data_IF_178562370916
#
_entry.id   IF_178562370916
#
_cell.length_a   1.000
_cell.length_b   1.000
_cell.length_c   1.000
_cell.angle_alpha   90.00
_cell.angle_beta   90.00
_cell.angle_gamma   90.00
#
_symmetry.space_group_name_H-M   'P 1'
#
loop_
_entity.id
_entity.type
_entity.pdbx_description
1 polymer ?
#
# COMPACT_ATOMS: atom_id res chain seq x y z
N UNK A 1 -14.70 16.01 21.48
CA UNK A 1 -14.13 14.79 21.39
C UNK A 1 -13.01 14.53 22.69
N UNK A 2 -13.35 14.02 24.19
CA UNK A 2 -12.10 13.79 24.63
C UNK A 2 -11.01 13.14 23.97
N UNK A 3 -9.52 13.55 24.89
CA UNK A 3 -8.50 13.01 24.36
C UNK A 3 -8.51 11.65 24.36
N UNK A 4 -8.46 10.78 23.76
CA UNK A 4 -8.19 9.44 23.86
C UNK A 4 -6.63 8.93 24.92
N UNK A 5 -7.20 9.33 25.96
CA UNK A 5 -5.64 9.27 26.72
C UNK A 5 -5.11 7.28 26.44
N UNK A 6 -3.99 7.94 25.87
CA UNK A 6 -3.71 6.42 24.78
C UNK A 6 -2.46 5.75 26.11
N UNK A 7 -1.91 5.98 27.11
CA UNK A 7 -1.29 5.79 28.64
C UNK A 7 -1.54 3.97 29.01
N UNK A 8 -2.95 3.95 29.47
CA UNK A 8 -3.21 2.77 29.56
C UNK A 8 -3.26 1.64 28.73
N UNK A 9 -3.48 2.05 27.21
CA UNK A 9 -2.44 1.30 26.30
C UNK A 9 -1.48 1.28 26.51
N UNK A 10 -0.45 2.32 26.37
CA UNK A 10 0.65 1.96 26.36
C UNK A 10 1.38 1.21 26.97
N UNK A 11 1.03 1.11 28.25
CA UNK A 11 1.77 0.48 29.58
C UNK A 11 1.14 -0.97 29.71
N UNK A 12 0.46 -1.52 28.23
CA UNK A 12 0.38 -3.24 28.43
C UNK A 12 1.41 -3.57 27.41
N UNK A 13 2.80 -3.12 26.25
CA UNK A 13 3.31 -3.33 26.11
C UNK A 13 4.64 -3.29 26.40
N UNK A 14 6.26 -4.40 26.39
CA UNK A 14 6.82 -3.86 26.69
C UNK A 14 8.09 -3.17 26.41
N UNK A 15 7.80 -1.64 26.66
CA UNK A 15 8.84 -0.96 25.92
C UNK A 15 9.91 -0.48 26.36
N UNK A 16 11.06 -0.07 26.19
CA UNK A 16 12.10 0.47 26.88
C UNK A 16 12.00 1.75 27.49
N UNK A 17 12.27 1.96 28.73
CA UNK A 17 12.20 3.31 29.31
C UNK A 17 11.06 3.72 29.76
N UNK A 18 10.68 4.54 30.25
CA UNK A 18 9.79 5.57 30.74
C UNK A 18 8.70 6.50 29.94
N UNK A 19 7.51 5.88 30.17
CA UNK A 19 6.84 6.56 29.48
C UNK A 19 6.66 8.08 29.52
N UNK A 20 7.14 9.17 28.79
CA UNK A 20 7.64 10.62 28.69
C UNK A 20 6.32 11.45 27.68
N UNK A 21 6.20 11.28 26.28
CA UNK A 21 4.77 11.62 26.39
C UNK A 21 4.37 10.69 25.20
N UNK A 22 3.04 11.34 23.97
CA UNK A 22 2.32 10.69 22.90
C UNK A 22 1.59 11.96 22.50
N UNK A 23 1.62 11.73 21.11
CA UNK A 23 1.35 12.85 19.82
C UNK A 23 0.94 11.61 18.73
N UNK A 24 -0.64 12.07 18.40
CA UNK A 24 -1.06 11.72 17.32
C UNK A 24 -0.76 11.73 15.96
N UNK A 25 -0.64 10.78 14.83
CA UNK A 25 0.25 10.84 13.88
C UNK A 25 -1.19 10.92 12.76
N UNK A 26 -1.22 11.74 11.90
CA UNK A 26 -2.58 12.26 11.83
C UNK A 26 -2.91 11.98 10.31
N UNK A 27 -1.70 11.63 9.51
CA UNK A 27 -1.96 11.62 7.84
C UNK A 27 -2.08 10.10 7.36
N UNK A 28 -2.34 9.01 8.18
CA UNK A 28 -2.85 7.53 8.16
C UNK A 28 -4.27 7.56 7.81
N UNK A 29 -4.82 6.85 6.54
CA UNK A 29 -5.87 6.66 5.97
C UNK A 29 -6.76 5.78 7.46
N UNK A 30 -6.15 4.19 7.43
CA UNK A 30 -6.93 3.20 7.81
C UNK A 30 -6.67 3.25 9.13
N UNK A 31 -5.35 2.85 9.60
CA UNK A 31 -5.21 2.29 11.61
C UNK A 31 -5.16 3.96 12.02
N UNK A 32 -5.10 4.48 13.40
CA UNK A 32 -5.13 5.18 14.07
C UNK A 32 -3.89 5.16 14.77
N UNK A 33 -3.14 5.91 14.55
CA UNK A 33 -1.28 6.07 14.95
C UNK A 33 -0.97 6.99 16.11
N UNK A 34 -0.24 6.52 16.63
CA UNK A 34 0.08 7.51 17.94
C UNK A 34 2.41 6.91 17.74
N UNK A 35 2.52 8.89 18.00
CA UNK A 35 4.38 8.57 18.43
C UNK A 35 4.13 8.41 19.72
N UNK A 36 5.10 7.75 20.66
CA UNK A 36 5.07 7.65 21.75
C UNK A 36 6.77 8.12 21.81
N UNK A 37 7.08 8.82 23.11
CA UNK A 37 8.63 9.31 23.75
C UNK A 37 9.00 8.55 24.75
N UNK A 38 9.71 8.11 25.36
CA UNK A 38 9.96 7.12 26.11
C UNK A 38 11.54 7.91 26.81
N UNK A 39 11.98 8.28 27.75
CA UNK A 39 13.02 8.36 29.04
C UNK A 39 13.52 7.27 29.69
N UNK A 40 15.24 7.56 29.78
CA UNK A 40 15.74 6.50 30.95
C UNK A 40 15.72 4.57 30.16
N UNK A 41 16.03 4.10 29.36
CA UNK A 41 16.83 5.44 28.00
C UNK A 41 15.94 5.56 27.08
N UNK A 42 16.24 6.70 26.58
CA UNK A 42 16.11 7.38 25.62
C UNK A 42 15.42 6.33 24.33
N UNK A 43 13.83 6.54 24.40
CA UNK A 43 13.30 5.42 23.11
C UNK A 43 12.10 6.12 22.36
N UNK A 44 11.84 5.71 21.18
CA UNK A 44 10.78 6.30 20.31
C UNK A 44 10.13 5.30 19.87
N UNK A 45 8.67 4.83 19.57
CA UNK A 45 8.14 3.99 19.38
C UNK A 45 6.52 4.10 18.80
N UNK A 46 6.01 2.98 17.78
CA UNK A 46 4.49 3.89 17.29
C UNK A 46 3.81 2.72 17.78
N UNK A 47 2.84 3.87 18.54
CA UNK A 47 1.78 2.73 19.01
C UNK A 47 0.57 2.58 17.60
N UNK A 48 -0.43 1.76 17.32
CA UNK A 48 -1.42 1.83 16.50
C UNK A 48 -2.41 0.66 17.17
N UNK A 49 -3.85 1.65 16.77
CA UNK A 49 -4.60 1.05 16.52
C UNK A 49 -4.92 0.60 15.51
N UNK A 50 -5.49 -0.62 15.28
CA UNK A 50 -5.67 -1.69 13.90
C UNK A 50 -6.95 -0.91 13.59
N UNK A 51 -7.80 -1.01 12.00
CA UNK A 51 -9.20 -1.07 11.89
C UNK A 51 -9.39 -1.94 11.72
N UNK A 52 -10.39 -2.36 12.86
CA UNK A 52 -11.01 -3.82 13.00
C UNK A 52 -12.30 -3.73 11.95
N UNK A 53 -12.67 -2.69 11.29
CA UNK A 53 -13.81 -2.67 10.06
C UNK A 53 -12.90 -3.20 9.11
N UNK A 54 -11.77 -2.84 8.57
CA UNK A 54 -11.14 -3.19 7.17
C UNK A 54 -10.33 -4.43 7.63
N UNK A 55 -9.64 -4.65 8.67
CA UNK A 55 -8.74 -5.95 8.97
C UNK A 55 -9.86 -6.50 9.99
N UNK A 56 -10.70 -7.52 8.84
CA UNK A 56 -11.54 -8.13 10.49
C UNK A 56 -11.10 -9.65 11.36
N UNK A 57 -9.54 -9.90 11.13
CA UNK A 57 -8.85 -10.40 11.54
C UNK A 57 -7.47 -10.26 11.53
N UNK A 58 -7.60 -9.29 12.30
CA UNK A 58 -6.30 -8.25 12.88
C UNK A 58 -4.44 -9.57 13.46
N UNK A 59 -5.47 -10.83 14.15
CA UNK A 59 -4.22 -11.65 14.19
C UNK A 59 -4.03 -11.96 13.03
N UNK A 60 -4.39 -12.24 12.01
CA UNK A 60 -3.36 -12.91 10.37
C UNK A 60 -2.91 -11.89 10.25
N UNK A 61 -3.25 -10.31 10.19
CA UNK A 61 -2.40 -9.29 10.04
C UNK A 61 -1.15 -9.30 10.86
N UNK A 62 -1.16 -9.70 11.64
CA UNK A 62 0.31 -9.48 12.90
C UNK A 62 0.96 -11.04 12.49
N UNK A 63 0.47 -12.30 12.30
CA UNK A 63 0.78 -13.48 12.38
C UNK A 63 1.73 -12.88 10.76
N UNK A 64 1.01 -12.92 9.71
CA UNK A 64 1.83 -12.12 8.50
C UNK A 64 3.01 -11.55 8.01
N UNK A 65 2.87 -10.00 9.08
CA UNK A 65 4.02 -9.16 9.50
C UNK A 65 5.09 -9.99 10.09
N UNK A 66 4.76 -10.55 11.22
CA UNK A 66 5.99 -11.13 12.30
C UNK A 66 6.93 -12.41 11.10
N UNK A 67 6.29 -13.14 9.92
CA UNK A 67 6.67 -14.26 9.37
C UNK A 67 7.71 -12.68 8.48
N UNK A 68 6.67 -12.13 7.66
CA UNK A 68 7.68 -11.61 7.07
C UNK A 68 8.94 -11.16 7.58
N UNK A 69 8.63 -10.20 8.54
CA UNK A 69 9.79 -9.30 9.23
C UNK A 69 11.08 -9.87 9.56
N UNK A 70 10.93 -11.26 10.11
CA UNK A 70 11.86 -12.09 10.43
C UNK A 70 12.08 -12.89 9.74
N UNK A 71 12.03 -12.87 8.32
CA UNK A 71 12.36 -13.39 7.43
C UNK A 71 13.72 -12.37 6.44
N UNK A 72 12.63 -11.68 6.57
CA UNK A 72 13.88 -10.12 6.10
C UNK A 72 14.83 -9.90 6.95
N UNK A 73 14.63 -9.99 8.14
CA UNK A 73 15.75 -9.70 9.38
C UNK A 73 16.61 -10.59 8.79
N UNK A 74 16.62 -12.27 8.72
CA UNK A 74 17.39 -13.18 8.40
C UNK A 74 18.35 -12.93 7.63
N UNK A 75 17.43 -12.51 6.25
CA UNK A 75 18.19 -12.13 4.81
C UNK A 75 18.95 -11.17 5.06
N UNK A 76 18.78 -10.24 5.79
CA UNK A 76 19.70 -9.42 5.40
C UNK A 76 21.39 -9.07 6.42
N UNK A 77 20.70 -10.05 7.44
CA UNK A 77 21.74 -10.73 8.63
C UNK A 77 22.91 -12.00 7.51
N UNK A 78 22.13 -12.53 6.70
CA UNK A 78 22.52 -13.67 6.10
C UNK A 78 23.41 -13.02 5.04
N UNK A 79 23.39 -11.90 4.21
CA UNK A 79 23.95 -10.66 3.29
C UNK A 79 25.10 -9.94 4.04
N UNK A 80 25.17 -10.14 5.56
CA UNK A 80 26.03 -9.17 5.78
C UNK A 80 25.53 -7.25 6.10
N UNK A 81 24.15 -7.57 5.85
CA UNK A 81 23.86 -5.97 6.33
C UNK A 81 22.98 -5.71 7.46
N UNK A 82 22.98 -4.78 8.33
CA UNK A 82 22.60 -4.72 9.47
C UNK A 82 20.80 -4.27 9.16
N UNK A 83 19.79 -5.05 10.25
CA UNK A 83 18.50 -5.23 9.76
C UNK A 83 17.43 -3.48 10.43
N UNK A 84 18.96 -3.19 11.21
CA UNK A 84 18.20 -2.05 12.19
C UNK A 84 17.89 -1.00 10.57
N UNK A 85 17.07 -0.08 11.26
CA UNK A 85 16.26 0.68 10.69
C UNK A 85 15.72 0.27 8.95
N UNK A 86 15.74 -0.96 8.56
CA UNK A 86 15.58 -1.48 7.48
C UNK A 86 13.91 -2.60 7.65
N UNK A 87 14.28 -3.18 8.67
CA UNK A 87 12.95 -4.23 9.25
C UNK A 87 12.23 -3.28 10.11
N UNK A 88 10.74 -3.58 10.44
CA UNK A 88 9.72 -2.78 11.45
C UNK A 88 10.51 -4.09 12.98
N UNK A 89 10.07 -3.06 13.57
CA UNK A 89 10.66 -4.15 15.32
C UNK A 89 9.46 -4.06 15.77
N UNK A 90 9.09 -5.05 16.21
CA UNK A 90 7.80 -4.77 17.02
C UNK A 90 7.52 -5.31 18.57
N UNK A 91 7.38 -4.32 19.13
CA UNK A 91 6.93 -4.95 20.97
C UNK A 91 6.51 -5.71 21.04
N UNK A 92 6.39 -6.70 21.94
CA UNK A 92 5.12 -7.25 22.18
C UNK A 92 4.66 -6.63 24.01
N UNK A 93 3.60 -7.56 23.60
CA UNK A 93 2.16 -7.34 25.01
C UNK A 93 2.98 -7.58 25.96
N UNK A 94 2.71 -7.04 27.20
CA UNK A 94 3.12 -7.67 28.42
C UNK A 94 2.75 -9.14 28.26
N UNK A 95 1.73 -9.83 28.13
CA UNK A 95 1.30 -11.28 27.96
C UNK A 95 2.32 -12.15 26.43
N UNK A 96 3.08 -11.61 26.01
CA UNK A 96 4.23 -11.37 25.37
C UNK A 96 3.74 -11.82 23.69
N UNK A 97 2.19 -11.64 23.66
CA UNK A 97 1.56 -11.63 22.18
C UNK A 97 2.02 -10.36 21.59
N UNK A 98 2.11 -10.11 20.12
CA UNK A 98 2.05 -9.04 19.25
C UNK A 98 1.44 -7.94 19.20
N UNK A 99 -0.18 -8.35 19.60
CA UNK A 99 -1.39 -7.89 19.74
C UNK A 99 -2.23 -8.02 21.53
N UNK A 100 -2.37 -6.65 21.02
CA UNK A 100 -3.32 -6.09 22.61
C UNK A 100 -4.80 -5.82 22.47
N UNK A 101 -5.50 -6.69 22.67
CA UNK A 101 -7.13 -6.38 22.52
C UNK A 101 -7.11 -5.37 23.78
N UNK A 102 -8.01 -4.49 23.97
CA UNK A 102 -8.67 -3.18 24.75
C UNK A 102 -9.63 -3.92 25.49
N UNK A 103 -10.53 -3.13 26.66
CA UNK A 103 -11.83 -3.43 27.39
C UNK A 103 -12.92 -3.22 25.79
N UNK A 104 -12.72 -2.84 25.11
CA UNK A 104 -13.45 -2.14 24.30
C UNK A 104 -13.33 -2.47 22.78
N UNK A 105 -12.71 -4.02 22.74
CA UNK A 105 -12.13 -4.70 21.65
C UNK A 105 -11.79 -4.16 20.31
N UNK A 106 -10.59 -2.90 21.08
CA UNK A 106 -9.91 -2.50 19.89
C UNK A 106 -8.44 -3.30 20.10
N UNK A 107 -7.85 -3.81 18.79
CA UNK A 107 -6.92 -4.41 18.55
C UNK A 107 -5.55 -3.21 18.39
N UNK A 108 -4.39 -3.40 18.98
CA UNK A 108 -3.81 -2.24 18.85
C UNK A 108 -2.29 -3.76 19.06
N UNK A 109 -1.02 -2.60 18.24
CA UNK A 109 0.10 -2.93 18.33
C UNK A 109 1.12 -2.17 18.50
N UNK A 110 2.64 -2.25 18.57
CA UNK A 110 3.46 -1.47 18.63
C UNK A 110 4.94 -1.81 18.03
N UNK A 111 5.81 -0.62 17.63
CA UNK A 111 6.48 -1.26 16.61
C UNK A 111 7.86 0.09 17.28
N UNK A 112 9.27 -0.39 17.02
CA UNK A 112 9.70 0.69 17.43
C UNK A 112 9.87 2.03 16.30
N UNK A 113 10.14 3.26 16.72
CA UNK A 113 10.12 4.10 15.72
C UNK A 113 11.48 4.31 14.55
N UNK A 114 11.30 3.96 13.42
CA UNK A 114 12.51 4.36 12.22
C UNK A 114 12.82 5.71 12.53
N UNK A 115 14.08 6.33 13.21
CA UNK A 115 14.40 7.59 13.07
C UNK A 115 15.05 8.20 12.11
N UNK A 116 15.41 9.18 12.20
CA UNK A 116 15.85 9.90 11.09
C UNK A 116 16.03 9.36 9.67
N UNK A 117 14.96 9.17 9.32
CA UNK A 117 13.98 8.69 8.05
C UNK A 117 12.55 9.83 8.31
N UNK A 118 12.68 9.80 6.68
CA UNK A 118 11.10 10.78 6.44
C UNK A 118 10.40 9.55 5.28
N UNK A 119 9.41 9.65 5.20
CA UNK A 119 8.33 9.35 4.42
C UNK A 119 7.62 10.53 3.17
N UNK A 120 7.29 10.05 2.35
CA UNK A 120 7.13 11.81 1.22
C UNK A 120 5.50 10.70 0.47
N UNK A 121 4.33 12.29 1.02
CA UNK A 121 3.40 11.88 0.68
C UNK A 121 2.79 11.86 -1.35
N UNK A 122 4.13 12.42 -1.53
CA UNK A 122 4.12 13.07 -3.29
C UNK A 122 5.54 12.63 -3.72
N UNK A 123 5.63 11.89 -5.01
CA UNK A 123 6.98 12.14 -5.51
C UNK A 123 7.42 13.49 -5.73
N UNK A 124 8.61 14.17 -4.98
CA UNK A 124 9.15 15.42 -4.91
C UNK A 124 10.13 15.69 -5.87
N UNK A 125 10.97 14.97 -5.91
CA UNK A 125 12.05 14.56 -6.89
C UNK A 125 12.04 12.88 -7.65
N UNK A 126 12.19 13.34 -9.09
CA UNK A 126 12.16 11.76 -9.97
C UNK A 126 13.33 10.70 -9.26
N UNK A 127 14.13 11.27 -8.45
CA UNK A 127 15.17 10.46 -8.01
C UNK A 127 14.24 9.54 -6.63
N UNK A 128 13.84 9.87 -5.48
CA UNK A 128 13.35 9.32 -5.10
C UNK A 128 12.09 8.10 -5.21
N UNK A 129 11.21 8.43 -6.19
CA UNK A 129 10.63 7.29 -7.19
C UNK A 129 11.09 6.47 -7.57
N UNK A 130 12.71 6.87 -8.44
CA UNK A 130 13.38 5.56 -8.67
C UNK A 130 13.89 4.80 -7.53
N UNK A 131 14.35 5.28 -6.23
CA UNK A 131 14.79 4.56 -4.79
C UNK A 131 13.57 3.89 -4.53
N UNK A 132 12.10 4.53 -4.52
CA UNK A 132 11.18 3.69 -4.05
C UNK A 132 10.94 2.52 -4.85
N UNK A 133 11.31 2.12 -6.40
CA UNK A 133 11.33 1.51 -7.02
C UNK A 133 12.04 -0.05 -6.47
N UNK A 134 13.41 0.88 -6.77
CA UNK A 134 14.62 -0.07 -5.80
C UNK A 134 13.92 -0.58 -4.64
N UNK A 135 13.22 -0.26 -3.54
CA UNK A 135 13.41 -0.31 -2.54
C UNK A 135 11.94 -1.65 -2.58
N UNK A 136 11.09 -1.28 -3.06
CA UNK A 136 9.80 -2.13 -3.59
C UNK A 136 10.54 -3.72 -4.18
N UNK A 137 11.01 -3.30 -5.04
CA UNK A 137 11.77 -4.24 -5.95
C UNK A 137 12.58 -5.16 -4.80
N UNK A 138 13.64 -4.57 -3.93
CA UNK A 138 14.12 -5.45 -3.15
C UNK A 138 13.86 -6.04 -1.99
N UNK A 139 12.95 -5.81 -2.01
CA UNK A 139 11.20 -6.23 -0.70
C UNK A 139 11.09 -7.54 -1.21
N UNK A 140 10.58 -7.60 -2.16
CA UNK A 140 9.82 -8.85 -2.95
C UNK A 140 11.45 -9.75 -3.28
N UNK A 141 12.41 -9.48 -3.48
CA UNK A 141 13.51 -9.79 -3.98
C UNK A 141 13.91 -11.09 -2.70
N UNK A 142 14.02 -9.95 -1.80
CA UNK A 142 14.46 -10.79 -0.49
C UNK A 142 13.12 -11.50 0.41
N UNK A 143 12.13 -11.55 -0.12
CA UNK A 143 11.13 -12.54 0.10
C UNK A 143 10.74 -13.54 -0.83
N UNK A 144 11.82 -13.73 -1.97
CA UNK A 144 11.63 -14.63 -3.01
C UNK A 144 11.44 -15.89 -2.72
N UNK A 145 12.14 -16.53 -1.80
CA UNK A 145 12.42 -17.43 -1.04
C UNK A 145 11.64 -17.82 0.24
N UNK A 146 10.34 -17.29 0.16
CA UNK A 146 9.48 -17.51 1.41
C UNK A 146 8.31 -17.99 0.46
N UNK A 147 7.70 -19.04 1.39
CA UNK A 147 6.31 -19.59 0.74
C UNK A 147 5.30 -18.85 1.08
N UNK A 148 5.22 -18.42 0.04
CA UNK A 148 3.51 -17.10 -0.17
C UNK A 148 2.13 -17.85 0.41
N UNK A 149 2.02 -19.08 0.43
CA UNK A 149 1.00 -19.60 0.98
C UNK A 149 1.05 -19.66 2.17
N UNK A 150 2.18 -19.72 3.24
CA UNK A 150 1.77 -19.32 4.77
C UNK A 150 1.49 -18.41 4.96
N UNK A 151 1.21 -16.84 4.32
CA UNK A 151 0.70 -15.87 4.50
C UNK A 151 -1.11 -16.09 4.42
N UNK A 152 -2.00 -15.73 5.32
CA UNK A 152 -3.42 -15.62 4.97
C UNK A 152 -3.81 -14.19 4.64
N UNK A 153 -4.83 -14.30 4.02
CA UNK A 153 -5.21 -13.35 3.40
C UNK A 153 -6.10 -12.08 4.37
N UNK A 154 -5.35 -10.98 4.70
CA UNK A 154 -5.47 -10.15 5.43
C UNK A 154 -7.06 -9.17 4.94
N UNK A 155 -6.90 -9.09 3.72
CA UNK A 155 -8.29 -8.61 3.18
C UNK A 155 -8.60 -9.46 1.95
N UNK A 156 -9.76 -10.23 1.86
CA UNK A 156 -10.20 -11.27 1.33
C UNK A 156 -10.46 -10.30 -0.21
N UNK A 157 -9.84 -11.23 -1.16
CA UNK A 157 -10.18 -10.75 -2.92
C UNK A 157 -9.94 -9.00 -2.69
N UNK A 158 -8.56 -8.68 -2.33
CA UNK A 158 -8.32 -7.28 -2.19
C UNK A 158 -8.00 -7.11 -3.77
N UNK A 159 -7.18 -7.85 -4.39
CA UNK A 159 -6.87 -7.18 -5.67
C UNK A 159 -7.39 -8.56 -6.69
N UNK A 160 -8.54 -9.36 -6.22
CA UNK A 160 -9.20 -9.41 -6.86
C UNK A 160 -10.57 -9.11 -7.96
N UNK A 161 -9.80 -8.24 -8.92
CA UNK A 161 -10.21 -7.34 -9.69
C UNK A 161 -11.64 -7.89 -10.29
N UNK A 162 -12.16 -9.42 -10.58
CA UNK A 162 -13.28 -9.42 -10.97
C UNK A 162 -14.34 -9.62 -9.91
N UNK A 163 -14.19 -9.99 -8.93
CA UNK A 163 -14.72 -10.22 -7.95
C UNK A 163 -15.52 -8.33 -7.56
N UNK A 164 -14.17 -7.31 -7.37
CA UNK A 164 -14.14 -6.37 -7.17
C UNK A 164 -15.24 -5.04 -8.29
N UNK A 165 -15.03 -6.02 -9.73
CA UNK A 165 -16.39 -5.49 -11.09
C UNK A 165 -17.69 -6.04 -10.56
N UNK A 166 -17.73 -7.11 -10.09
CA UNK A 166 -18.82 -7.89 -9.98
C UNK A 166 -19.58 -6.67 -8.67
N UNK A 167 -18.85 -6.44 -7.92
CA UNK A 167 -18.99 -5.07 -6.33
C UNK A 167 -19.86 -4.34 -7.01
N UNK A 168 -18.70 -3.65 -7.80
CA UNK A 168 -19.11 -2.32 -8.39
C UNK A 168 -20.45 -2.34 -9.24
N UNK A 169 -20.43 -3.44 -10.32
CA UNK A 169 -21.55 -3.33 -10.88
C UNK A 169 -23.16 -3.48 -10.40
N UNK A 170 -23.01 -4.00 -9.21
CA UNK A 170 -23.98 -4.78 -8.17
C UNK A 170 -24.38 -3.15 -7.83
N UNK A 171 -23.39 -2.30 -6.76
CA UNK A 171 -23.54 -1.46 -6.32
C UNK A 171 -24.35 0.12 -7.17
N UNK A 172 -23.56 0.21 -8.59
CA UNK A 172 -23.89 0.75 -9.55
C UNK A 172 -25.83 0.35 -9.86
N UNK A 173 -26.37 -0.63 -9.79
CA UNK A 173 -27.50 -0.76 -10.16
C UNK A 173 -28.53 -0.65 -9.01
N UNK A 174 -27.89 -0.99 -7.52
CA UNK A 174 -28.54 -0.29 -6.37
C UNK A 174 -28.94 0.95 -6.06
N UNK A 175 -27.74 1.61 -6.37
CA UNK A 175 -27.49 3.25 -6.28
C UNK A 175 -28.11 3.27 -4.75
N UNK A 176 -27.47 3.10 -3.87
CA UNK A 176 -27.81 3.07 -2.62
C UNK A 176 -28.52 5.01 -1.88
N UNK A 177 -26.96 5.34 -2.81
CA UNK A 177 -27.19 6.86 -1.99
C UNK A 177 -27.45 7.51 -2.94
N UNK A 178 -28.65 7.10 -4.08
CA UNK A 178 -28.98 7.75 -5.29
C UNK A 178 -28.30 8.93 -6.00
N UNK A 179 -26.85 8.21 -6.13
CA UNK A 179 -26.22 9.15 -6.80
C UNK A 179 -25.56 8.86 -8.29
N UNK A 180 -26.06 7.55 -8.89
CA UNK A 180 -25.80 6.81 -9.98
C UNK A 180 -26.04 8.16 -11.31
N UNK A 181 -27.34 8.95 -11.29
CA UNK A 181 -28.09 9.77 -12.30
C UNK A 181 -26.72 10.52 -12.29
N UNK A 182 -26.21 11.13 -11.28
CA UNK A 182 -25.20 12.37 -11.87
C UNK A 182 -23.65 11.45 -12.36
N UNK A 183 -23.79 10.81 -12.54
CA UNK A 183 -21.91 10.10 -12.71
C UNK A 183 -21.84 8.69 -13.46
N UNK A 184 -23.53 9.01 -14.81
CA UNK A 184 -23.87 7.92 -15.47
C UNK A 184 -22.23 7.68 -16.86
N UNK A 185 -21.74 8.61 -16.79
CA UNK A 185 -20.59 8.34 -18.18
C UNK A 185 -19.22 7.75 -17.39
N UNK A 186 -19.16 7.90 -15.93
CA UNK A 186 -18.27 7.39 -15.00
C UNK A 186 -18.81 5.92 -15.11
N UNK A 187 -19.66 5.46 -14.85
CA UNK A 187 -20.16 4.14 -14.43
C UNK A 187 -19.87 3.39 -15.79
N UNK A 188 -20.64 4.02 -16.96
CA UNK A 188 -20.41 3.45 -18.27
C UNK A 188 -18.36 3.12 -18.47
N UNK A 189 -17.92 4.12 -18.52
CA UNK A 189 -16.52 3.68 -19.03
C UNK A 189 -16.11 2.53 -17.97
N UNK A 190 -16.19 2.31 -16.57
CA UNK A 190 -15.84 1.10 -16.45
C UNK A 190 -16.56 0.16 -16.59
N UNK A 191 -17.66 0.34 -16.92
CA UNK A 191 -18.81 -1.30 -17.23
C UNK A 191 -18.29 -2.05 -19.19
N UNK A 192 -17.90 -0.89 -19.62
CA UNK A 192 -16.94 -1.23 -20.80
C UNK A 192 -15.96 -1.65 -21.31
N UNK A 193 -14.94 -1.88 -19.96
CA UNK A 193 -13.81 -2.15 -19.84
C UNK A 193 -13.64 -3.31 -18.73
N UNK A 194 -15.29 -4.19 -18.98
CA UNK A 194 -15.10 -5.06 -17.76
C UNK A 194 -14.36 -6.47 -17.95
N UNK A 195 -13.60 -6.27 -19.21
CA UNK A 195 -12.40 -7.48 -19.77
C UNK A 195 -11.40 -7.18 -19.00
N UNK A 196 -10.75 -5.74 -18.79
CA UNK A 196 -9.98 -5.01 -17.68
C UNK A 196 -9.63 -5.88 -16.51
N UNK A 197 -10.89 -6.19 -15.90
CA UNK A 197 -11.01 -7.09 -14.80
C UNK A 197 -10.33 -8.33 -14.65
N UNK A 198 -10.46 -8.90 -15.49
CA UNK A 198 -9.62 -10.59 -16.18
C UNK A 198 -8.28 -10.62 -16.44
N UNK A 199 -7.88 -9.48 -16.77
CA UNK A 199 -6.79 -9.22 -17.70
C UNK A 199 -5.13 -9.50 -16.86
N UNK A 200 -5.23 -9.62 -15.58
CA UNK A 200 -4.23 -10.40 -14.66
C UNK A 200 -4.67 -11.87 -13.60
N UNK A 201 -6.17 -11.71 -13.36
CA UNK A 201 -6.74 -12.86 -12.66
C UNK A 201 -6.77 -14.26 -13.59
N UNK A 202 -6.40 -15.21 -13.15
CA UNK A 202 -6.54 -16.75 -14.51
C UNK A 202 -5.37 -16.66 -15.49
N UNK A 203 -4.47 -15.97 -14.97
CA UNK A 203 -3.20 -16.06 -15.97
C UNK A 203 -2.70 -17.10 -14.94
N UNK A 204 -1.31 -17.98 -15.79
CA UNK A 204 -0.51 -18.51 -15.37
C UNK A 204 0.77 -17.73 -14.57
N UNK A 205 0.41 -16.93 -13.82
CA UNK A 205 1.45 -16.39 -12.99
C UNK A 205 1.95 -16.87 -11.25
N UNK A 206 3.51 -16.52 -11.21
CA UNK A 206 3.86 -16.81 -9.92
C UNK A 206 3.26 -16.24 -8.97
N UNK A 207 2.59 -17.25 -8.09
CA UNK A 207 2.05 -16.83 -6.33
C UNK A 207 3.37 -16.28 -5.86
N UNK A 208 3.03 -15.21 -5.44
CA UNK A 208 4.58 -14.33 -4.68
C UNK A 208 3.93 -13.19 -3.29
N UNK A 209 4.78 -13.33 -2.48
CA UNK A 209 4.20 -12.60 -1.14
C UNK A 209 4.36 -10.67 -1.88
N UNK A 210 3.48 -10.25 -1.78
CA UNK A 210 3.51 -8.98 -2.04
C UNK A 210 3.11 -8.04 -1.33
N UNK A 211 2.77 -6.68 -1.08
CA UNK A 211 2.60 -5.74 -0.06
C UNK A 211 1.23 -5.30 -0.64
N UNK A 212 0.89 -4.86 -1.72
CA UNK A 212 -0.39 -4.59 -2.28
C UNK A 212 -0.80 -3.13 -1.50
N UNK A 213 -0.07 -2.48 -1.08
CA UNK A 213 -0.06 -0.75 -1.04
C UNK A 213 1.11 -0.14 -0.89
N UNK A 214 1.75 -0.27 -2.33
CA UNK A 214 3.16 0.48 -2.66
C UNK A 214 3.28 1.88 -2.91
N UNK A 215 2.73 2.59 -2.27
CA UNK A 215 2.48 4.03 -2.03
C UNK A 215 4.21 4.47 -1.73
N UNK A 216 4.70 5.44 -2.10
CA UNK A 216 5.63 6.18 -2.06
C UNK A 216 5.91 6.44 0.06
N UNK A 217 4.34 6.76 0.53
CA UNK A 217 4.38 7.23 1.50
C UNK A 217 4.44 5.92 2.22
N UNK A 218 4.50 4.46 2.17
CA UNK A 218 4.89 3.51 2.74
C UNK A 218 6.53 3.08 2.36
N UNK A 219 7.29 3.75 1.91
CA UNK A 219 8.51 4.03 1.84
C UNK A 219 9.64 5.04 3.16
N UNK A 220 10.20 4.48 3.80
CA UNK A 220 10.87 5.77 4.72
C UNK A 220 12.65 5.73 3.88
N UNK A 221 12.83 7.24 3.78
CA UNK A 221 13.94 7.44 3.34
C UNK A 221 14.76 7.69 4.62
N UNK A 222 16.36 7.78 4.39
CA UNK A 222 17.60 8.25 5.27
C UNK A 222 17.33 10.00 5.08
N UNK A 223 17.41 10.50 6.16
CA UNK A 223 17.58 11.95 5.84
C UNK A 223 19.01 12.38 5.68
N UNK A 224 20.03 12.00 5.50
CA UNK A 224 21.04 12.26 5.42
C UNK A 224 21.64 11.40 3.89
N UNK A 225 21.00 10.22 3.68
CA UNK A 225 21.55 9.88 2.03
C UNK A 225 20.41 9.99 0.84
N UNK A 226 19.39 10.64 1.36
CA UNK A 226 18.13 10.48 0.34
C UNK A 226 17.92 8.66 0.18
N UNK A 227 18.31 7.69 0.44
CA UNK A 227 18.19 6.44 0.22
C UNK A 227 17.10 5.54 0.76
N UNK A 228 16.17 4.89 0.38
CA UNK A 228 15.18 4.24 0.67
C UNK A 228 15.42 3.41 1.61
N UNK A 229 15.26 3.27 3.07
CA UNK A 229 15.54 2.27 3.78
C UNK A 229 14.89 1.02 4.43
N UNK A 230 13.62 1.22 4.45
CA UNK A 230 12.26 0.77 5.15
C UNK A 230 11.07 0.60 4.59
N UNK A 231 10.72 -0.55 4.38
CA UNK A 231 8.94 -0.46 3.56
C UNK A 231 8.39 -0.79 4.60
N UNK A 232 7.25 0.12 4.94
CA UNK A 232 6.11 0.03 5.81
C UNK A 232 4.99 -0.49 5.76
N UNK A 233 4.06 -0.12 6.64
CA UNK A 233 2.45 -0.70 6.57
C UNK A 233 2.47 -1.57 5.72
N UNK A 234 2.76 -2.81 6.39
CA UNK A 234 2.68 -4.02 5.98
C UNK A 234 1.25 -5.21 6.03
N UNK A 235 0.53 -4.18 6.60
CA UNK A 235 -0.80 -4.47 6.72
C UNK A 235 -1.57 -5.54 5.53
N UNK A 236 -1.26 -5.33 4.86
CA UNK A 236 -1.66 -5.85 3.23
C UNK A 236 -0.87 -6.80 2.60
N UNK A 237 0.70 -6.97 3.22
CA UNK A 237 1.48 -7.99 3.05
C UNK A 237 0.32 -9.33 3.34
N UNK A 238 0.45 -9.68 1.48
CA UNK A 238 0.05 -10.98 1.52
C UNK A 238 -0.19 -12.21 0.14
N UNK A 239 -0.26 -13.31 -0.02
CA UNK A 239 0.20 -13.96 -1.52
C UNK A 239 -0.67 -13.20 -2.27
N UNK A 240 0.00 -12.62 -3.22
CA UNK A 240 -0.41 -12.03 -4.51
C UNK A 240 0.28 -12.11 -5.59
N UNK A 241 0.12 -11.15 -6.80
CA UNK A 241 1.00 -11.08 -7.85
C UNK A 241 1.97 -10.11 -7.66
N UNK A 242 3.28 -9.90 -8.13
CA UNK A 242 4.45 -8.84 -8.50
C UNK A 242 3.80 -7.18 -8.88
N UNK A 243 2.34 -7.89 -10.36
CA UNK A 243 2.17 -6.55 -11.04
C UNK A 243 0.75 -5.96 -10.10
N UNK A 244 0.98 -6.22 -8.80
CA UNK A 244 -0.21 -5.16 -8.27
C UNK A 244 0.47 -4.33 -7.35
N UNK A 245 1.60 -5.04 -6.89
CA UNK A 245 2.84 -4.06 -6.39
C UNK A 245 3.49 -2.82 -7.69
N UNK A 246 3.61 -3.69 -8.62
CA UNK A 246 4.34 -2.29 -9.36
C UNK A 246 3.28 -1.22 -9.86
N UNK A 247 1.70 -2.34 -10.09
CA UNK A 247 1.05 -1.27 -10.38
C UNK A 247 0.51 -0.13 -9.69
N UNK A 248 0.36 -0.45 -8.44
CA UNK A 248 0.02 0.66 -7.57
C UNK A 248 0.40 1.48 -7.28
N UNK A 249 2.16 1.10 -7.51
CA UNK A 249 3.19 2.03 -7.11
C UNK A 249 3.12 3.10 -8.81
N UNK A 250 3.02 2.73 -9.14
CA UNK A 250 2.67 3.59 -10.78
C UNK A 250 1.27 4.51 -10.85
N UNK A 251 0.42 3.29 -10.32
CA UNK A 251 -0.88 4.48 -10.13
C UNK A 251 -1.01 5.48 -8.99
N UNK A 252 -0.27 5.15 -8.05
CA UNK A 252 -0.22 6.37 -6.79
C UNK A 252 1.01 7.45 -7.14
N UNK A 253 2.41 7.02 -7.61
CA UNK A 253 3.09 7.86 -7.76
C UNK A 253 3.64 8.33 -9.16
N UNK A 254 3.52 7.64 -10.26
CA UNK A 254 4.09 7.92 -11.42
C UNK A 254 2.97 9.27 -11.99
N UNK A 255 1.55 10.08 -11.60
CA UNK A 255 0.73 10.94 -11.86
C UNK A 255 1.53 11.88 -11.63
N UNK A 256 0.87 12.97 -12.77
CA UNK A 256 0.94 14.52 -12.68
C UNK A 256 -0.07 15.01 -11.99
N UNK A 257 -1.00 14.74 -11.10
CA UNK A 257 -1.61 15.59 -9.91
C UNK A 257 -1.69 14.78 -8.99
N UNK A 258 -2.47 15.32 -7.88
CA UNK A 258 -2.89 14.42 -6.57
C UNK A 258 -3.90 12.96 -7.07
N UNK A 259 -4.30 12.44 -6.33
CA UNK A 259 -5.25 11.39 -6.43
C UNK A 259 -6.75 11.92 -6.41
N UNK A 260 -6.94 13.07 -5.53
CA UNK A 260 -8.38 13.64 -4.85
C UNK A 260 -8.41 15.14 -5.47
N UNK A 261 -7.70 15.38 -6.71
CA UNK A 261 -7.17 16.17 -7.58
C UNK A 261 -8.60 16.54 -8.51
N UNK A 262 -9.40 17.76 -7.85
CA UNK A 262 -11.02 17.80 -8.59
C UNK A 262 -10.63 18.61 -9.89
N UNK A 263 -9.51 18.93 -10.62
CA UNK A 263 -9.62 19.20 -12.23
C UNK A 263 -8.97 17.77 -12.37
N UNK A 264 -9.97 16.91 -12.82
CA UNK A 264 -9.08 15.56 -13.57
C UNK A 264 -7.96 16.06 -15.22
N UNK A 265 -8.36 17.05 -16.03
CA UNK A 265 -8.00 17.04 -16.96
C UNK A 265 -6.26 17.30 -16.53
N UNK A 266 -6.14 17.63 -15.17
CA UNK A 266 -4.80 17.96 -14.74
C UNK A 266 -3.55 16.00 -14.27
N UNK A 267 -4.63 15.37 -14.27
CA UNK A 267 -4.30 14.02 -14.15
C UNK A 267 -3.85 13.20 -15.30
N UNK A 268 -2.80 12.36 -15.44
CA UNK A 268 -1.80 11.86 -16.23
C UNK A 268 -0.94 11.61 -15.93
N UNK A 269 -0.33 9.89 -17.01
CA UNK A 269 0.48 9.47 -16.46
C UNK A 269 2.20 10.13 -16.81
N UNK A 270 2.71 10.58 -15.99
CA UNK A 270 4.44 10.88 -16.39
C UNK A 270 5.15 9.61 -16.54
N UNK A 271 5.90 9.92 -17.51
CA UNK A 271 6.26 8.85 -18.57
C UNK A 271 7.92 8.99 -17.28
N UNK A 272 8.02 10.20 -17.19
CA UNK A 272 9.35 10.15 -16.60
C UNK A 272 9.52 9.57 -15.39
N UNK A 273 8.61 9.52 -14.39
CA UNK A 273 8.22 9.26 -12.81
C UNK A 273 8.22 7.83 -13.19
N UNK A 274 7.67 7.10 -14.40
CA UNK A 274 7.18 5.81 -14.53
C UNK A 274 8.83 5.25 -15.10
N UNK A 275 9.34 5.69 -15.85
CA UNK A 275 10.91 5.29 -16.17
C UNK A 275 11.61 5.40 -15.33
N UNK A 276 11.57 6.43 -13.94
CA UNK A 276 12.40 6.48 -12.71
C UNK A 276 12.24 4.71 -11.94
N UNK A 277 10.97 4.89 -12.17
CA UNK A 277 10.75 3.57 -10.68
C UNK A 277 10.95 2.53 -11.71
N UNK A 278 10.78 2.25 -12.89
CA UNK A 278 10.92 0.96 -13.56
C UNK A 278 12.37 0.54 -13.63
N UNK A 279 13.31 1.93 -13.63
CA UNK A 279 14.66 1.58 -13.74
C UNK A 279 14.93 1.58 -11.79
N UNK A 280 14.58 1.62 -10.72
CA UNK A 280 14.47 1.30 -9.98
C UNK A 280 14.56 -0.22 -9.15
N UNK A 281 13.40 -0.83 -9.94
CA UNK A 281 12.35 -1.67 -9.64
C UNK A 281 12.79 -2.99 -10.57
N UNK A 282 13.17 -2.46 -11.51
CA UNK A 282 13.63 -4.16 -12.31
C UNK A 282 14.56 -4.89 -12.26
N UNK A 283 15.41 -4.26 -11.99
CA UNK A 283 16.65 -4.46 -11.28
C UNK A 283 17.16 -5.68 -10.36
N UNK A 284 16.27 -4.76 -9.27
CA UNK A 284 16.32 -5.86 -7.99
C UNK A 284 15.08 -6.78 -7.98
N UNK A 285 14.27 -6.95 -8.93
CA UNK A 285 13.37 -8.12 -9.68
C UNK A 285 13.98 -8.80 -10.74
N UNK A 286 14.95 -8.61 -11.25
CA UNK A 286 15.67 -9.58 -12.55
C UNK A 286 16.51 -10.74 -11.41
N UNK A 287 16.71 -11.42 -11.91
CA UNK A 287 16.57 -13.18 -11.55
C UNK A 287 15.45 -14.09 -10.53
N UNK A 288 14.68 -12.99 -10.05
CA UNK A 288 13.59 -13.78 -8.81
C UNK A 288 11.89 -13.74 -9.78
N UNK A 289 11.73 -12.84 -10.76
CA UNK A 289 10.97 -12.76 -11.37
C UNK A 289 10.89 -13.25 -12.62
N UNK A 290 9.70 -14.06 -13.26
CA UNK A 290 10.33 -14.36 -14.70
C UNK A 290 10.24 -13.56 -15.73
N UNK A 291 11.00 -13.92 -16.58
CA UNK A 291 11.00 -12.85 -17.56
C UNK A 291 8.77 -12.37 -18.65
N UNK A 292 8.46 -13.52 -18.24
CA UNK A 292 6.70 -13.17 -18.61
C UNK A 292 6.27 -12.24 -17.08
N UNK A 293 6.60 -12.41 -15.77
CA UNK A 293 6.14 -11.02 -15.13
C UNK A 293 6.30 -9.79 -15.60
N UNK A 294 8.21 -10.24 -15.76
CA UNK A 294 8.61 -8.42 -15.88
C UNK A 294 8.04 -7.86 -17.02
N UNK A 295 7.78 -8.70 -18.53
CA UNK A 295 6.80 -7.90 -19.36
C UNK A 295 5.47 -7.87 -19.23
N UNK A 296 4.68 -8.25 -18.48
CA UNK A 296 3.61 -7.99 -17.67
C UNK A 296 3.37 -6.66 -16.85
N UNK A 297 4.78 -6.22 -15.65
CA UNK A 297 4.87 -4.80 -15.18
C UNK A 297 3.36 -4.05 -15.66
N UNK A 298 3.95 -3.19 -16.74
CA UNK A 298 2.91 -2.40 -17.22
C UNK A 298 1.37 -2.35 -17.33
N UNK A 299 0.63 -3.71 -17.54
CA UNK A 299 -0.56 -4.60 -16.92
C UNK A 299 -0.54 -4.20 -15.76
N UNK A 300 -0.11 -4.20 -14.79
CA UNK A 300 -0.06 -4.31 -13.42
C UNK A 300 -0.96 -2.91 -13.41
N UNK A 301 -0.19 -1.62 -13.05
CA UNK A 301 -0.82 -0.03 -13.67
C UNK A 301 -2.19 -0.08 -14.02
N UNK A 302 -2.25 -0.73 -15.54
CA UNK A 302 -3.28 -0.25 -16.11
C UNK A 302 -5.08 -1.29 -15.16
N UNK A 303 -4.70 -2.38 -14.58
CA UNK A 303 -5.24 -2.79 -14.18
C UNK A 303 -5.44 -2.45 -12.53
N UNK A 304 -4.97 -2.07 -11.86
CA UNK A 304 -5.09 -1.43 -10.34
C UNK A 304 -5.09 -0.16 -10.45
N UNK A 305 -5.02 0.56 -11.65
CA UNK A 305 -5.56 1.44 -11.76
C UNK A 305 -6.78 1.77 -12.10
N UNK A 306 -7.95 0.63 -12.81
CA UNK A 306 -8.82 0.54 -13.20
C UNK A 306 -9.74 -0.10 -11.72
N UNK A 307 -8.94 -0.84 -11.07
CA UNK A 307 -9.82 -1.61 -10.08
C UNK A 307 -9.95 -0.45 -9.00
N UNK A 308 -9.18 0.83 -8.71
CA UNK A 308 -9.31 1.57 -7.63
C UNK A 308 -10.11 2.66 -7.93
N UNK A 309 -9.80 2.83 -9.29
CA UNK A 309 -11.39 4.07 -9.98
C UNK A 309 -12.80 3.52 -10.09
N UNK A 310 -13.15 2.18 -10.00
CA UNK A 310 -14.03 1.60 -9.88
C UNK A 310 -14.30 1.78 -7.98
N UNK A 311 -13.42 0.97 -7.57
CA UNK A 311 -13.70 0.85 -5.66
C UNK A 311 -14.00 2.90 -5.08
N UNK A 312 -13.38 3.69 -5.63
CA UNK A 312 -13.60 4.75 -5.29
C UNK A 312 -15.23 5.22 -5.75
N UNK A 313 -15.58 4.95 -7.34
CA UNK A 313 -16.89 5.36 -8.00
C UNK A 313 -17.94 4.35 -6.99
N UNK A 314 -17.31 2.85 -6.77
CA UNK A 314 -18.44 2.22 -5.61
C UNK A 314 -18.82 3.02 -4.62
N UNK A 315 -17.70 3.24 -3.38
CA UNK A 315 -17.53 4.06 -2.76
C UNK A 315 -18.58 5.40 -2.52
N UNK A 316 -18.57 6.11 -3.46
CA UNK A 316 -19.29 7.34 -3.88
C UNK A 316 -20.90 6.69 -4.27
N UNK A 317 -21.20 5.67 -4.60
CA UNK A 317 -22.46 5.44 -4.75
C UNK A 317 -23.17 4.40 -3.61
N UNK A 318 -22.12 4.44 -2.88
CA UNK A 318 -22.43 3.79 -1.31
C UNK A 318 -23.07 4.44 -0.30
N UNK A 319 -22.49 5.89 -1.19
CA UNK A 319 -22.44 6.56 0.51
C UNK A 319 -21.38 6.93 1.71
N UNK A 320 -20.13 6.90 0.89
CA UNK A 320 -18.70 7.18 1.48
C UNK A 320 -18.05 6.30 3.05
N UNK A 321 -18.44 4.90 2.59
CA UNK A 321 -18.51 4.01 4.01
C UNK A 321 -16.93 3.59 4.00
N UNK A 322 -16.58 3.28 3.21
CA UNK A 322 -15.62 2.71 3.14
C UNK A 322 -14.32 3.22 3.36
N UNK A 323 -13.97 4.50 2.79
CA UNK A 323 -12.64 5.51 2.52
C UNK A 323 -12.89 6.90 2.98
N UNK A 324 -12.32 7.28 4.14
CA UNK A 324 -12.25 8.78 4.48
C UNK A 324 -12.66 9.89 3.54
N UNK A 325 -13.71 10.63 3.79
CA UNK A 325 -13.94 11.94 2.62
C UNK A 325 -14.03 13.23 3.21
N UNK A 326 -13.58 14.13 2.91
CA UNK A 326 -13.57 15.29 3.34
C UNK A 326 -14.45 16.16 2.93
N UNK A 327 -15.28 15.65 1.93
CA UNK A 327 -16.50 16.49 1.07
C UNK A 327 -17.19 15.02 0.37
N UNK A 328 -18.25 15.62 0.43
CA UNK A 328 -18.84 14.53 0.07
C UNK A 328 -18.98 14.05 -1.96
N UNK A 329 -18.40 14.83 -2.74
CA UNK A 329 -18.18 13.90 -3.87
C UNK A 329 -16.41 13.97 -3.65
N UNK A 330 -15.97 13.91 -2.36
CA UNK A 330 -14.78 13.61 -2.43
C UNK A 330 -14.29 12.44 -3.19
N UNK A 331 -14.51 11.43 -3.28
CA UNK A 331 -14.48 9.59 -3.75
C UNK A 331 -15.24 9.71 -5.55
N UNK A 332 -15.86 10.83 -5.62
CA UNK A 332 -15.84 10.81 -7.07
C UNK A 332 -14.84 11.68 -7.49
N UNK A 333 -14.24 12.49 -7.00
CA UNK A 333 -12.75 13.68 -8.01
C UNK A 333 -12.09 12.07 -7.77
N UNK A 334 -11.48 11.15 -6.74
CA UNK A 334 -10.71 10.21 -6.53
C UNK A 334 -10.89 9.05 -8.14
N UNK A 335 -12.19 8.89 -8.13
CA UNK A 335 -12.58 8.35 -9.36
C UNK A 335 -12.08 8.96 -10.67
N UNK A 336 -12.69 9.84 -10.66
CA UNK A 336 -12.36 10.69 -12.00
C UNK A 336 -11.25 10.79 -12.21
N UNK A 337 -10.44 11.03 -11.44
CA UNK A 337 -8.42 11.14 -11.65
C UNK A 337 -8.01 9.64 -12.12
N UNK A 338 -8.55 8.51 -11.48
CA UNK A 338 -8.15 7.43 -11.91
C UNK A 338 -9.01 6.71 -13.22
N UNK A 339 -9.83 7.00 -14.16
CA UNK A 339 -10.38 7.54 -15.14
C UNK A 339 -9.61 8.44 -16.46
N UNK A 340 -9.46 9.37 -15.83
CA UNK A 340 -8.21 10.33 -16.84
C UNK A 340 -6.78 9.28 -16.91
N UNK A 341 -6.59 8.99 -15.44
CA UNK A 341 -4.83 8.13 -15.93
C UNK A 341 -5.22 7.02 -16.71
N UNK A 342 -6.36 5.89 -16.07
CA UNK A 342 -6.65 5.06 -16.72
C UNK A 342 -6.37 5.46 -18.20
N UNK A 343 -6.82 6.15 -19.04
CA UNK A 343 -7.33 6.96 -20.07
C UNK A 343 -5.74 6.69 -20.84
N UNK A 344 -5.20 7.56 -19.63
CA UNK A 344 -3.75 7.89 -20.82
C UNK A 344 -2.57 6.53 -20.26
N UNK A 345 -2.71 5.86 -19.36
CA UNK A 345 -1.96 4.64 -19.47
C UNK A 345 -2.64 3.82 -20.48
N UNK A 346 -3.98 3.77 -20.98
CA UNK A 346 -3.92 2.66 -22.40
C UNK A 346 -3.36 3.20 -23.79
N UNK A 347 -3.62 4.82 -23.68
CA UNK A 347 -2.71 5.21 -24.85
C UNK A 347 -1.01 5.33 -24.90
N UNK A 348 -0.47 5.22 -23.67
CA UNK A 348 0.61 5.42 -23.70
C UNK A 348 0.93 3.49 -23.32
N UNK A 349 0.12 2.82 -23.06
CA UNK A 349 1.01 1.11 -22.76
C UNK A 349 1.82 1.04 -23.68
N UNK A 350 2.43 1.10 -24.68
CA UNK A 350 3.24 0.88 -26.29
C UNK A 350 4.68 1.20 -25.37
N UNK A 351 4.86 2.15 -25.10
CA UNK A 351 5.68 3.04 -24.25
C UNK A 351 5.96 2.47 -22.92
N UNK A 352 5.43 2.23 -22.29
CA UNK A 352 5.51 1.73 -21.04
C UNK A 352 6.75 0.28 -21.01
N UNK A 353 5.33 -0.19 -21.87
CA UNK A 353 6.22 -1.70 -22.00
C UNK A 353 7.27 -1.85 -22.92
N UNK A 354 7.61 -0.87 -23.98
CA UNK A 354 9.33 -0.59 -24.22
C UNK A 354 10.47 -0.26 -23.42
N UNK A 355 9.90 0.69 -22.51
CA UNK A 355 10.39 1.00 -21.27
C UNK A 355 11.05 -0.23 -20.58
N UNK A 356 10.36 -0.58 -20.14
CA UNK A 356 10.51 -2.35 -19.67
C UNK A 356 10.80 -3.04 -20.18
N UNK A 357 11.07 -3.40 -21.84
CA UNK A 357 11.54 -4.42 -22.39
C UNK A 357 13.09 -3.97 -22.66
N UNK A 358 13.45 -2.40 -22.83
CA UNK A 358 14.74 -2.11 -22.57
C UNK A 358 15.88 -2.75 -21.02
N UNK A 359 15.24 -2.25 -20.45
CA UNK A 359 15.86 -2.60 -18.78
C UNK A 359 16.01 -3.99 -18.57
N UNK A 360 15.29 -4.75 -19.57
CA UNK A 360 15.67 -6.62 -19.23
C UNK A 360 16.78 -6.80 -20.62
N UNK A 361 16.97 -5.38 -21.19
CA UNK A 361 18.47 -6.15 -21.96
C UNK A 361 19.54 -5.92 -21.22
#
# INVERSE_FOLDING_TARGET
MQDFDIRPVAERFRFEGKFASASEVRSGHINRTYRLTFSDPDGEYILQRINNHVFRQPEVVMDNILKVTEHLRRKLVEMGASPERRVLEFVRALDGRPLFIDESGGSWRAYRYVGNARAYDRVEKPEHFQEAGRAFGEFQRLLADFPASELGETIPNFHHTPSRFDAFARAAHEDKAGRAKGVRGEIRFFLDRRHAAHEIVGRDLPLRVTHNDTKISNVLFDDASEKAICVIDLDTVMPGSSLYDFGDAIRYGATTAAEDEIDASKMGLSMELFSRFAAGFVPEADGFLTRREMELLPLGAKVITFENGMRFLMDYLEGDTYYKTAYPEHNLARARTQIALLRDIELRFGEMTEVVRRLLK
#
